data_IF_835568278629
#
_entry.id   IF_835568278629
#
_cell.length_a   1.000
_cell.length_b   1.000
_cell.length_c   1.000
_cell.angle_alpha   90.00
_cell.angle_beta   90.00
_cell.angle_gamma   90.00
#
_symmetry.space_group_name_H-M   'P 1'
#
loop_
_entity.id
_entity.type
_entity.pdbx_description
1 polymer ?
#
# COMPACT_ATOMS: atom_id res chain seq x y z
N UNK A 1 4.20 9.47 -5.16
CA UNK A 1 4.44 9.30 -3.88
C UNK A 1 3.97 8.49 -3.52
N UNK A 2 2.37 8.63 -3.40
CA UNK A 2 1.46 7.28 -3.01
C UNK A 2 2.15 5.37 -2.97
N UNK A 3 2.31 5.32 -4.47
CA UNK A 3 2.83 3.98 -4.13
C UNK A 3 4.34 3.88 -4.17
N UNK A 4 5.41 4.65 -4.47
CA UNK A 4 6.58 4.47 -4.32
C UNK A 4 6.77 4.53 -2.75
N UNK A 5 5.72 5.49 -1.82
CA UNK A 5 5.86 5.56 -0.11
C UNK A 5 5.75 4.40 0.05
N UNK A 6 4.47 3.38 -0.02
CA UNK A 6 4.24 2.28 0.20
C UNK A 6 5.03 1.04 0.17
N UNK A 7 5.69 1.44 -1.06
CA UNK A 7 6.72 -0.12 -1.24
C UNK A 7 7.75 0.62 -0.40
N UNK A 8 8.71 1.81 -0.32
CA UNK A 8 9.90 1.63 0.66
C UNK A 8 9.40 1.72 2.15
N UNK A 9 7.95 2.12 2.28
CA UNK A 9 7.40 1.58 4.02
C UNK A 9 8.43 1.94 5.07
N UNK A 10 9.88 2.71 4.84
CA UNK A 10 10.79 3.63 5.56
C UNK A 10 9.96 4.17 6.68
N UNK A 11 8.91 4.49 6.95
CA UNK A 11 8.01 5.63 7.09
C UNK A 11 8.99 7.28 7.45
N UNK A 12 9.84 7.12 6.61
CA UNK A 12 10.21 8.59 6.71
C UNK A 12 10.18 9.84 5.21
N UNK A 13 8.84 9.05 4.29
CA UNK A 13 8.67 9.46 3.34
C UNK A 13 7.86 11.00 3.40
N UNK A 14 7.52 11.76 2.59
CA UNK A 14 6.11 12.96 2.14
C UNK A 14 5.50 12.17 2.15
N UNK A 15 4.20 12.06 2.86
CA UNK A 15 3.10 11.67 2.30
C UNK A 15 1.72 12.59 2.22
N UNK A 16 1.48 12.25 0.88
CA UNK A 16 0.77 13.84 0.54
C UNK A 16 -0.87 13.73 1.22
N UNK A 17 -0.87 13.29 2.52
CA UNK A 17 -2.46 12.68 3.07
C UNK A 17 -3.35 14.37 3.39
N UNK A 18 -4.17 14.03 3.52
CA UNK A 18 -5.11 15.61 4.21
C UNK A 18 -5.18 14.62 5.55
N UNK A 19 -5.91 15.03 6.26
CA UNK A 19 -5.71 14.86 7.44
C UNK A 19 -7.12 14.28 8.07
N UNK A 20 -7.88 13.98 7.29
CA UNK A 20 -9.35 13.62 7.13
C UNK A 20 -9.25 12.52 5.68
N UNK A 21 -7.98 11.84 5.42
CA UNK A 21 -7.92 11.06 4.63
C UNK A 21 -8.42 9.38 4.78
N UNK A 22 -9.01 9.26 3.70
CA UNK A 22 -9.55 7.50 3.76
C UNK A 22 -9.24 6.68 2.90
N UNK A 23 -9.12 5.12 3.28
CA UNK A 23 -8.95 4.25 2.02
C UNK A 23 -9.64 3.73 2.23
N UNK A 24 -10.81 3.44 1.31
CA UNK A 24 -12.01 2.12 1.01
C UNK A 24 -11.70 1.16 0.19
N UNK A 25 -11.46 -0.12 0.60
CA UNK A 25 -10.93 -1.41 -0.51
C UNK A 25 -12.13 -2.45 -0.18
N UNK A 26 -12.37 -2.53 -1.75
CA UNK A 26 -13.69 -3.53 -2.05
C UNK A 26 -15.10 -3.48 -0.96
N UNK A 27 -15.01 -2.06 -0.84
CA UNK A 27 -16.34 -1.30 -0.29
C UNK A 27 -16.02 -1.26 1.47
N UNK A 28 -15.42 -1.28 2.20
CA UNK A 28 -14.76 -1.67 3.53
C UNK A 28 -13.69 -0.57 3.61
N UNK A 29 -13.80 0.35 4.41
CA UNK A 29 -13.38 0.76 5.40
C UNK A 29 -11.45 0.30 6.20
N UNK A 30 -10.42 0.62 4.97
CA UNK A 30 -9.12 0.10 5.37
C UNK A 30 -8.45 1.06 6.44
N UNK A 31 -9.25 2.65 6.64
CA UNK A 31 -8.73 3.45 7.59
C UNK A 31 -9.49 4.25 8.30
N UNK A 32 -8.92 4.51 9.35
CA UNK A 32 -10.33 5.02 10.30
C UNK A 32 -11.21 4.27 10.78
N UNK A 33 -10.96 3.08 10.47
CA UNK A 33 -12.51 1.93 10.84
C UNK A 33 -12.78 2.38 12.41
N UNK A 34 -14.17 2.63 12.98
CA UNK A 34 -14.29 2.82 14.42
C UNK A 34 -13.86 1.29 15.14
N UNK A 35 -13.53 1.40 16.04
CA UNK A 35 -13.20 0.41 17.33
C UNK A 35 -14.15 0.53 17.90
N UNK A 36 -14.29 -1.22 17.63
CA UNK A 36 -15.05 -2.24 18.25
C UNK A 36 -15.65 -1.99 19.70
N UNK A 37 -16.79 -1.76 20.18
CA UNK A 37 -17.32 -1.73 21.51
C UNK A 37 -16.66 -2.53 22.81
N UNK A 38 -15.36 -2.19 23.36
CA UNK A 38 -15.01 -3.03 24.64
C UNK A 38 -13.60 -2.87 24.26
N UNK A 39 -13.19 -2.54 22.83
CA UNK A 39 -11.65 -2.69 22.66
C UNK A 39 -11.28 -1.63 22.60
N UNK A 40 -10.03 -1.69 22.48
CA UNK A 40 -8.48 -0.43 22.67
C UNK A 40 -7.96 -0.15 21.27
N UNK A 41 -8.05 0.95 20.40
CA UNK A 41 -7.79 1.22 19.43
C UNK A 41 -6.10 0.61 19.19
N UNK A 42 -5.31 0.14 18.11
CA UNK A 42 -4.47 -0.04 18.43
C UNK A 42 -3.42 0.87 17.96
N UNK A 43 -2.64 0.65 18.95
CA UNK A 43 -1.03 1.59 18.98
C UNK A 43 -0.35 1.65 17.60
N UNK A 44 0.02 2.18 17.02
CA UNK A 44 1.33 1.56 16.04
C UNK A 44 2.64 1.87 16.65
N UNK A 45 2.85 2.43 17.75
CA UNK A 45 4.17 2.06 18.08
C UNK A 45 4.58 0.96 18.90
N UNK A 46 3.40 0.20 19.36
CA UNK A 46 3.64 -0.90 19.93
C UNK A 46 2.50 -2.16 18.94
N UNK A 47 2.56 -1.48 17.81
CA UNK A 47 1.54 -3.09 16.90
C UNK A 47 2.64 -4.02 16.16
N UNK A 48 2.18 -5.33 16.00
CA UNK A 48 2.64 -6.19 15.43
C UNK A 48 1.81 -6.41 14.02
N UNK A 49 1.01 -6.22 13.54
CA UNK A 49 -0.02 -6.03 12.70
C UNK A 49 -0.35 -4.64 11.97
N UNK A 50 -0.36 -4.58 10.67
CA UNK A 50 -1.78 -3.64 10.40
C UNK A 50 -2.96 -3.34 11.03
N UNK A 51 -3.07 -1.87 10.92
CA UNK A 51 -4.34 -1.70 11.58
C UNK A 51 -5.40 -1.18 10.56
N UNK A 52 -6.58 -1.29 10.15
CA UNK A 52 -7.34 -0.72 9.66
C UNK A 52 -8.36 0.42 10.56
N UNK A 53 -8.17 0.90 12.02
CA UNK A 53 -8.15 1.64 12.52
C UNK A 53 -7.34 2.72 12.41
N UNK A 54 -6.27 3.05 12.04
CA UNK A 54 -4.98 3.71 11.87
C UNK A 54 -5.67 4.70 10.43
N UNK A 55 -5.50 6.06 10.70
CA UNK A 55 -5.30 6.71 9.43
C UNK A 55 -4.18 6.69 8.44
N UNK A 56 -4.35 7.23 6.89
CA UNK A 56 -3.53 7.05 6.20
C UNK A 56 -2.36 7.20 6.21
N UNK A 57 -1.89 8.54 7.35
CA UNK A 57 -0.84 8.14 7.59
C UNK A 57 -0.11 7.65 8.39
N UNK A 58 -0.47 7.33 9.32
CA UNK A 58 -0.17 6.46 10.81
C UNK A 58 0.09 5.15 9.93
N UNK A 59 -0.92 4.72 8.96
CA UNK A 59 -0.48 3.13 8.31
C UNK A 59 1.16 3.25 7.40
N UNK A 60 1.25 4.59 7.17
CA UNK A 60 2.37 4.58 6.18
C UNK A 60 3.75 4.54 6.98
N UNK A 61 3.49 5.75 8.34
CA UNK A 61 4.09 6.01 8.98
C UNK A 61 4.85 4.46 10.25
N UNK A 62 4.18 3.91 10.27
CA UNK A 62 4.16 2.57 11.26
C UNK A 62 5.04 1.72 10.51
N UNK A 63 5.70 1.83 8.87
CA UNK A 63 6.77 0.03 8.87
C UNK A 63 5.83 -1.24 8.46
N UNK A 64 4.59 -0.66 8.87
CA UNK A 64 3.75 -2.04 8.89
C UNK A 64 3.29 -2.58 7.64
N UNK A 65 3.31 -1.92 6.34
CA UNK A 65 3.02 -1.87 5.55
C UNK A 65 3.77 -2.88 4.06
N UNK A 66 4.79 -3.48 5.29
CA UNK A 66 6.03 -4.34 4.91
C UNK A 66 5.49 -5.34 3.98
N UNK A 67 4.73 -6.06 4.03
CA UNK A 67 3.93 -6.87 3.34
C UNK A 67 3.57 -6.86 1.87
N UNK A 68 3.09 -5.51 1.65
CA UNK A 68 3.43 -4.91 0.23
C UNK A 68 4.94 -4.82 -0.51
N UNK A 69 5.67 -6.30 -0.89
CA UNK A 69 6.87 -6.02 -1.21
C UNK A 69 7.46 -5.65 -2.73
N UNK A 70 6.61 -5.47 -3.42
CA UNK A 70 6.62 -4.73 -4.69
C UNK A 70 5.54 -4.12 -5.50
N UNK A 71 5.35 -2.87 -5.90
CA UNK A 71 4.34 -2.52 -6.69
C UNK A 71 4.86 -1.84 -8.18
N UNK A 72 4.47 -2.79 -8.95
CA UNK A 72 4.21 -3.02 -10.35
C UNK A 72 3.60 -2.63 -11.30
N UNK A 73 3.48 -2.37 -12.34
CA UNK A 73 2.67 -2.28 -13.88
C UNK A 73 1.81 -0.80 -13.41
N UNK A 74 2.67 0.19 -12.91
CA UNK A 74 1.52 1.43 -12.30
C UNK A 74 0.99 1.69 -13.95
N UNK A 75 0.14 2.13 -13.61
CA UNK A 75 -0.97 2.76 -15.20
C UNK A 75 -1.97 3.70 -14.58
N UNK A 76 -1.23 5.13 -14.82
CA UNK A 76 -2.28 6.29 -14.74
C UNK A 76 -3.41 6.31 -16.26
N UNK A 77 -4.50 5.67 -15.80
CA UNK A 77 -5.39 5.62 -17.23
C UNK A 77 -6.11 6.79 -17.26
N UNK A 78 -6.42 7.44 -16.04
CA UNK A 78 -7.41 8.56 -16.20
C UNK A 78 -6.83 9.77 -15.30
N UNK A 79 -6.49 10.93 -15.57
CA UNK A 79 -6.22 12.52 -14.58
C UNK A 79 -7.00 13.47 -15.18
N UNK A 80 -7.66 13.77 -13.97
CA UNK A 80 -8.62 14.75 -14.20
C UNK A 80 -8.70 15.83 -13.21
N UNK A 81 -7.06 16.72 -13.73
CA UNK A 81 -7.16 17.75 -12.46
C UNK A 81 -8.19 18.76 -11.86
N UNK A 82 -9.47 19.02 -12.83
CA UNK A 82 -10.13 20.25 -12.80
C UNK A 82 -10.99 19.68 -11.64
N UNK A 83 -11.44 17.78 -11.48
CA UNK A 83 -12.04 17.73 -10.59
C UNK A 83 -10.97 17.04 -9.16
N UNK A 84 -9.62 16.81 -9.30
CA UNK A 84 -8.83 16.22 -8.98
C UNK A 84 -9.08 14.42 -8.67
N UNK A 85 -9.26 13.95 -9.51
CA UNK A 85 -9.57 12.77 -9.64
C UNK A 85 -8.39 12.24 -10.03
N UNK A 86 -7.53 11.06 -9.87
CA UNK A 86 -6.89 10.20 -10.99
C UNK A 86 -6.97 8.60 -10.29
N UNK A 87 -7.39 7.62 -11.91
CA UNK A 87 -7.85 6.85 -11.82
C UNK A 87 -6.30 5.70 -12.03
N UNK A 88 -6.23 4.20 -11.39
CA UNK A 88 -4.74 3.67 -12.06
C UNK A 88 -5.10 2.06 -11.82
N UNK A 89 -4.49 1.55 -12.56
CA UNK A 89 -4.42 0.24 -12.47
C UNK A 89 -2.77 -0.22 -11.97
N UNK A 90 -2.74 -1.65 -11.33
CA UNK A 90 -1.53 -1.47 -10.23
C UNK A 90 -1.48 -2.68 -10.00
N UNK A 91 -0.47 -3.34 -10.06
CA UNK A 91 -0.35 -4.90 -9.31
C UNK A 91 0.40 -4.61 -7.84
N UNK A 92 0.30 -5.29 -6.91
CA UNK A 92 0.46 -5.48 -5.28
C UNK A 92 1.21 -6.90 -5.43
N UNK A 93 2.52 -7.13 -5.02
CA UNK A 93 3.17 -8.50 -4.62
C UNK A 93 3.09 -8.54 -3.18
N UNK A 94 3.17 -9.42 -2.82
CA UNK A 94 2.87 -10.08 -1.48
C UNK A 94 3.69 -10.79 -1.13
N UNK A 95 5.26 -10.95 -0.96
CA UNK A 95 5.85 -12.61 -1.14
C UNK A 95 5.96 -12.71 0.54
N UNK A 96 6.18 -14.03 0.77
CA UNK A 96 5.83 -15.00 1.51
C UNK A 96 7.57 -14.97 2.32
N UNK A 97 7.79 -15.93 3.26
CA UNK A 97 9.10 -16.42 3.77
C UNK A 97 9.87 -15.39 4.46
N UNK A 98 10.77 -15.32 4.05
CA UNK A 98 12.21 -14.17 4.30
C UNK A 98 11.77 -12.80 4.55
N UNK A 99 11.02 -11.92 3.79
CA UNK A 99 10.29 -11.04 3.53
C UNK A 99 9.39 -10.81 4.54
N UNK A 100 8.84 -11.57 5.83
CA UNK A 100 8.12 -11.52 6.67
C UNK A 100 8.68 -10.59 7.48
N UNK A 101 9.66 -11.34 7.96
CA UNK A 101 10.77 -10.50 9.17
C UNK A 101 11.46 -9.39 8.59
N UNK A 102 11.19 -7.90 9.52
CA UNK A 102 11.77 -7.10 9.27
C UNK A 102 11.67 -6.25 10.27
N UNK A 103 12.68 -4.80 10.32
CA UNK A 103 12.71 -4.05 11.31
C UNK A 103 11.31 -2.65 10.81
N UNK A 104 10.82 -2.39 11.66
CA UNK A 104 9.72 -1.20 11.75
C UNK A 104 10.74 0.14 11.72
N UNK A 105 10.28 1.52 11.33
CA UNK A 105 11.24 2.81 11.26
C UNK A 105 11.86 2.97 12.57
N UNK A 106 10.95 2.48 13.70
CA UNK A 106 11.31 2.94 15.01
C UNK A 106 12.26 1.44 15.99
N UNK A 107 12.59 0.39 14.65
CA UNK A 107 13.99 -0.41 15.05
C UNK A 107 13.28 -1.79 15.17
N UNK A 108 12.33 -1.39 15.38
CA UNK A 108 11.26 -2.91 16.13
C UNK A 108 11.32 -3.92 15.23
N UNK A 109 11.98 -5.69 15.80
CA UNK A 109 11.55 -6.38 14.68
C UNK A 109 10.46 -7.09 14.81
N UNK A 110 9.54 -7.21 13.50
CA UNK A 110 8.33 -7.87 13.70
C UNK A 110 8.15 -8.73 12.33
N UNK A 111 7.37 -9.86 12.30
CA UNK A 111 6.99 -10.94 11.69
C UNK A 111 5.83 -11.08 11.58
N UNK A 112 5.40 -10.72 10.22
CA UNK A 112 3.65 -10.28 9.53
C UNK A 112 3.93 -10.16 8.26
N UNK A 113 2.64 -10.15 7.94
CA UNK A 113 2.31 -10.55 5.95
C UNK A 113 2.12 -12.44 6.19
N UNK A 114 1.82 -12.25 4.61
CA UNK A 114 1.29 -13.63 4.32
C UNK A 114 1.92 -14.87 4.45
N UNK A 115 1.60 -15.99 4.57
CA UNK A 115 1.77 -17.24 4.78
C UNK A 115 2.20 -17.81 3.33
N UNK A 116 1.67 -17.22 2.23
CA UNK A 116 1.80 -17.99 0.67
C UNK A 116 2.17 -16.47 -0.16
N UNK A 117 2.55 -16.73 -1.00
CA UNK A 117 2.86 -15.26 -1.79
C UNK A 117 1.56 -15.33 -2.45
N UNK A 118 1.29 -14.24 -2.77
CA UNK A 118 -0.05 -13.83 -3.91
C UNK A 118 0.16 -12.40 -4.36
N UNK A 119 -0.72 -12.04 -5.44
CA UNK A 119 -1.00 -10.24 -5.61
C UNK A 119 -2.01 -10.32 -5.87
N UNK A 120 -2.41 -9.01 -5.43
CA UNK A 120 -3.54 -7.98 -5.60
C UNK A 120 -2.97 -7.50 -6.90
N UNK A 121 -4.39 -7.88 -7.91
CA UNK A 121 -4.39 -7.18 -8.80
C UNK A 121 -5.40 -6.01 -8.70
N UNK A 122 -5.19 -4.64 -9.16
CA UNK A 122 -6.22 -3.57 -8.29
C UNK A 122 -6.20 -2.55 -9.28
N UNK A 123 -7.53 -2.32 -9.43
CA UNK A 123 -8.16 -0.58 -9.55
C UNK A 123 -8.42 0.52 -8.50
N UNK A 124 -7.17 1.43 -8.53
CA UNK A 124 -7.50 2.31 -7.56
C UNK A 124 -8.16 4.23 -8.19
N UNK A 125 -8.48 4.28 -7.60
CA UNK A 125 -9.41 5.84 -7.70
C UNK A 125 -8.93 6.72 -6.29
N UNK A 126 -8.29 7.77 -7.00
CA UNK A 126 -7.81 8.51 -6.20
C UNK A 126 -8.47 10.01 -5.92
N UNK A 127 -9.23 10.50 -4.93
CA UNK A 127 -9.58 12.18 -4.66
C UNK A 127 -8.24 12.84 -4.34
N UNK A 128 -8.04 14.17 -4.93
CA UNK A 128 -6.75 14.96 -4.32
C UNK A 128 -7.80 16.27 -4.38
N UNK A 129 -7.76 16.34 -3.24
CA UNK A 129 -7.54 18.27 -2.81
C UNK A 129 -6.52 19.21 -2.21
N UNK A 130 -6.10 20.20 -3.08
CA UNK A 130 -4.90 21.06 -2.41
C UNK A 130 -4.24 20.70 -2.42
N UNK A 131 -3.81 19.60 -3.32
CA UNK A 131 -2.41 19.10 -3.57
C UNK A 131 -2.21 17.87 -2.50
N UNK A 132 -3.21 16.99 -1.78
CA UNK A 132 -3.39 15.93 -0.83
C UNK A 132 -3.93 15.34 -1.00
N UNK A 133 -3.80 14.09 -0.95
CA UNK A 133 -4.81 12.88 -1.08
C UNK A 133 -5.99 12.63 -0.08
N UNK A 134 -7.17 12.97 -0.41
CA UNK A 134 -8.39 12.87 0.73
C UNK A 134 -9.12 11.42 0.82
N UNK A 135 -9.42 10.79 -1.00
CA UNK A 135 -9.90 9.59 -0.60
C UNK A 135 -9.42 8.87 -1.68
N UNK A 136 -8.88 6.98 -1.18
CA UNK A 136 -8.87 6.56 -1.95
C UNK A 136 -9.80 5.75 -1.99
N UNK A 137 -10.58 4.97 -3.00
CA UNK A 137 -11.19 3.46 -3.46
C UNK A 137 -10.64 2.81 -4.16
N UNK A 138 -10.13 1.21 -3.81
CA UNK A 138 -9.62 0.35 -4.42
C UNK A 138 -10.63 -0.72 -4.32
N UNK A 139 -10.93 -1.40 -5.89
CA UNK A 139 -11.08 -2.92 -5.83
C UNK A 139 -10.25 -3.71 -6.31
N UNK A 140 -9.89 -4.78 -5.68
CA UNK A 140 -9.05 -5.59 -5.70
C UNK A 140 -9.21 -6.93 -5.61
N UNK A 141 -8.82 -7.38 -6.27
CA UNK A 141 -8.86 -9.37 -6.58
C UNK A 141 -7.37 -10.05 -6.02
N UNK A 142 -7.46 -10.96 -5.48
CA UNK A 142 -6.61 -11.52 -5.11
C UNK A 142 -5.87 -12.83 -6.65
N UNK A 143 -5.13 -12.60 -6.85
CA UNK A 143 -4.17 -13.62 -8.17
C UNK A 143 -2.91 -13.89 -7.54
N UNK A 144 -2.37 -15.24 -8.56
CA UNK A 144 -1.22 -15.70 -8.45
C UNK A 144 -0.05 -14.75 -8.52
N UNK A 145 0.69 -15.03 -7.63
CA UNK A 145 1.61 -14.28 -7.64
C UNK A 145 2.49 -13.93 -8.33
N UNK A 146 3.14 -12.63 -8.65
CA UNK A 146 3.75 -12.51 -10.09
C UNK A 146 3.05 -12.30 -11.31
N UNK A 147 1.81 -12.61 -11.74
CA UNK A 147 0.86 -12.74 -12.67
C UNK A 147 1.15 -11.33 -13.31
N UNK A 148 1.43 -11.69 -14.86
CA UNK A 148 1.28 -10.52 -15.73
C UNK A 148 -0.22 -9.62 -15.50
N UNK A 149 0.06 -8.38 -15.87
CA UNK A 149 -1.43 -7.44 -16.36
C UNK A 149 -1.30 -7.73 -18.09
N UNK A 150 -2.87 -8.22 -18.61
CA UNK A 150 -2.92 -8.33 -19.92
C UNK A 150 -2.72 -7.41 -20.83
N UNK A 151 -1.80 -6.37 -20.03
CA UNK A 151 -1.63 -5.05 -20.64
C UNK A 151 0.13 -4.92 -21.15
N UNK A 152 0.58 -5.46 -20.40
CA UNK A 152 1.83 -5.45 -20.34
C UNK A 152 2.65 -6.62 -21.05
N UNK A 153 3.77 -7.02 -21.82
CA UNK A 153 4.54 -8.16 -21.55
C UNK A 153 5.10 -8.59 -20.29
N UNK A 154 5.90 -9.37 -19.95
CA UNK A 154 6.76 -10.36 -18.95
C UNK A 154 7.86 -8.75 -18.45
N UNK A 155 8.67 -8.78 -19.29
CA UNK A 155 9.52 -7.28 -19.16
C UNK A 155 9.12 -6.28 -18.61
N UNK A 156 7.94 -5.53 -19.33
CA UNK A 156 7.82 -4.42 -18.40
C UNK A 156 6.90 -4.59 -17.29
N UNK A 157 5.89 -5.65 -17.36
CA UNK A 157 5.44 -6.09 -15.69
C UNK A 157 6.85 -6.13 -14.76
N UNK A 158 8.13 -6.91 -15.43
CA UNK A 158 8.85 -7.12 -14.17
C UNK A 158 9.80 -5.47 -14.41
N UNK A 159 10.01 -4.64 -14.94
CA UNK A 159 10.70 -3.99 -14.97
C UNK A 159 11.11 -2.92 -13.98
N UNK A 160 10.37 -3.06 -12.92
CA UNK A 160 10.56 -2.96 -11.47
C UNK A 160 11.07 -3.74 -10.31
N UNK A 161 11.18 -4.92 -10.93
CA UNK A 161 11.97 -6.05 -9.93
C UNK A 161 13.11 -5.59 -9.55
N UNK A 162 14.13 -4.78 -9.80
CA UNK A 162 15.41 -4.20 -9.32
C UNK A 162 15.09 -3.53 -8.49
N UNK A 163 14.08 -2.59 -8.00
CA UNK A 163 13.69 -1.47 -7.12
C UNK A 163 13.31 -1.63 -5.72
N UNK A 164 13.20 -3.24 -5.61
CA UNK A 164 11.53 -3.31 -4.48
C UNK A 164 12.05 -4.16 -3.21
N UNK A 165 12.94 -5.10 -3.42
CA UNK A 165 12.62 -6.06 -2.49
C UNK A 165 13.87 -5.94 -1.38
N UNK A 166 15.41 -4.97 -2.61
CA UNK A 166 16.40 -4.96 -1.28
C UNK A 166 16.28 -3.51 -1.27
N UNK A 167 15.39 -2.72 -2.18
CA UNK A 167 15.86 -1.04 -2.07
C UNK A 167 17.14 -0.84 -2.91
N UNK A 168 18.17 -1.62 -3.71
CA UNK A 168 18.62 -1.36 -4.51
C UNK A 168 18.78 -1.09 -6.03
N UNK A 169 18.91 0.55 -6.12
CA UNK A 169 18.88 0.36 -8.00
C UNK A 169 20.10 -0.74 -8.46
N UNK A 170 19.92 -1.17 -9.60
CA UNK A 170 20.47 -1.52 -10.25
C UNK A 170 22.09 -1.20 -10.83
#
# INVERSE_FOLDING_TARGET
MYFSGMQKNDGKGVYPFADDCNRIENGAFSTNAPTPAGQTRPDPKNATNYSGQWSCLEQFQSGLLHFVTRIRDRRFVAVDPERGLVFSFIFFDHAAGATRKFQTPDGRTVTAGPQQPWTWELAELFRIEKGKIRQIEAIMERVPYGMNSGWSNWEDGMSDRGRDVTGATP
#
